data_IF_062884248376
#
_entry.id   IF_062884248376
#
_cell.length_a   1.000
_cell.length_b   1.000
_cell.length_c   1.000
_cell.angle_alpha   90.00
_cell.angle_beta   90.00
_cell.angle_gamma   90.00
#
_symmetry.space_group_name_H-M   'P 1'
#
loop_
_entity.id
_entity.type
_entity.pdbx_description
1 polymer ?
#
# COMPACT_ATOMS: atom_id res chain seq x y z
N UNK A 1 15.77 6.32 -9.62
CA UNK A 1 14.43 6.31 -9.79
C UNK A 1 13.28 5.35 -8.76
N UNK A 2 12.32 6.01 -9.07
CA UNK A 2 10.99 5.61 -8.53
C UNK A 2 10.56 4.08 -9.06
N UNK A 3 9.63 3.91 -8.39
CA UNK A 3 8.96 2.34 -8.86
C UNK A 3 6.99 2.47 -9.12
N UNK A 4 6.50 2.02 -10.02
CA UNK A 4 5.46 2.04 -9.83
C UNK A 4 4.29 0.95 -9.09
N UNK A 5 3.74 0.91 -8.45
CA UNK A 5 2.54 -0.55 -7.76
C UNK A 5 1.32 -0.38 -8.22
N UNK A 6 0.73 -1.49 -9.03
CA UNK A 6 -0.50 -1.47 -9.46
C UNK A 6 -0.71 -3.18 -8.81
N UNK A 7 -2.26 -2.84 -8.90
CA UNK A 7 -2.95 -3.93 -8.37
C UNK A 7 -4.19 -3.68 -8.72
N UNK A 8 -4.94 -4.77 -8.25
CA UNK A 8 -6.74 -5.17 -8.85
C UNK A 8 -7.38 -5.55 -7.56
N UNK A 9 -8.45 -5.30 -6.99
CA UNK A 9 -9.03 -5.71 -5.71
C UNK A 9 -9.78 -6.19 -6.46
N UNK A 10 -10.25 -7.78 -5.92
CA UNK A 10 -12.00 -8.14 -6.50
C UNK A 10 -12.46 -7.90 -5.26
N UNK A 11 -13.84 -7.60 -5.34
CA UNK A 11 -14.56 -7.58 -3.91
C UNK A 11 -15.53 -8.35 -4.33
N UNK A 12 -15.66 -9.82 -3.99
CA UNK A 12 -16.67 -10.86 -4.34
C UNK A 12 -18.16 -10.59 -2.86
N UNK A 13 -19.51 -10.64 -3.22
CA UNK A 13 -20.36 -10.21 -2.65
C UNK A 13 -20.45 -11.08 -1.67
N UNK A 14 -21.14 -10.43 -0.42
CA UNK A 14 -21.15 -11.26 1.44
C UNK A 14 -22.09 -13.08 0.70
N UNK A 15 -22.35 -13.13 -0.29
CA UNK A 15 -23.23 -14.24 -0.20
C UNK A 15 -22.61 -15.26 -1.34
N UNK A 16 -21.14 -14.84 -1.64
CA UNK A 16 -20.47 -15.98 -2.30
C UNK A 16 -20.73 -16.50 -3.58
N UNK A 17 -21.35 -15.35 -4.37
CA UNK A 17 -22.43 -15.41 -5.11
C UNK A 17 -20.94 -15.43 -6.34
N UNK A 18 -20.79 -16.63 -7.41
CA UNK A 18 -20.29 -16.61 -8.37
C UNK A 18 -20.30 -16.20 -9.44
N UNK A 19 -21.80 -15.59 -10.00
CA UNK A 19 -22.42 -15.02 -11.29
C UNK A 19 -22.07 -13.90 -11.38
N UNK A 20 -20.83 -13.23 -10.72
CA UNK A 20 -20.33 -11.84 -11.41
C UNK A 20 -21.17 -10.55 -10.94
N UNK A 21 -22.36 -10.15 -10.66
CA UNK A 21 -23.52 -9.61 -11.12
C UNK A 21 -22.74 -8.74 -9.47
N UNK A 22 -22.45 -9.37 -8.44
CA UNK A 22 -21.89 -8.56 -7.53
C UNK A 22 -20.55 -8.19 -7.18
N UNK A 23 -19.70 -8.63 -8.48
CA UNK A 23 -18.16 -8.70 -8.11
C UNK A 23 -17.74 -7.17 -8.35
N UNK A 24 -17.10 -6.71 -7.23
CA UNK A 24 -16.90 -5.02 -7.70
C UNK A 24 -14.92 -4.95 -7.80
N UNK A 25 -14.48 -4.68 -8.90
CA UNK A 25 -13.20 -4.49 -9.50
C UNK A 25 -12.37 -2.79 -8.46
N UNK A 26 -11.28 -3.09 -8.45
CA UNK A 26 -10.63 -1.29 -8.08
C UNK A 26 -9.86 -1.96 -8.51
N UNK A 27 -9.04 -1.22 -9.73
CA UNK A 27 -7.59 -0.73 -10.34
C UNK A 27 -7.10 0.00 -9.41
N UNK A 28 -5.74 -0.15 -8.43
CA UNK A 28 -4.86 1.11 -8.25
C UNK A 28 -3.37 0.75 -8.36
N UNK A 29 -3.12 2.26 -8.89
CA UNK A 29 -1.97 2.54 -9.44
C UNK A 29 -1.22 4.19 -8.35
N UNK A 30 -0.01 3.55 -7.48
CA UNK A 30 0.95 4.49 -6.87
C UNK A 30 2.14 4.00 -7.74
N UNK A 31 2.65 5.58 -7.58
CA UNK A 31 3.82 5.74 -8.19
C UNK A 31 4.28 6.51 -6.80
N UNK A 32 6.00 5.68 -6.55
CA UNK A 32 6.78 5.87 -5.49
C UNK A 32 8.14 6.74 -5.98
N UNK A 33 8.33 7.39 -5.17
CA UNK A 33 9.86 8.75 -6.06
C UNK A 33 10.52 8.43 -4.43
N UNK A 34 11.97 8.37 -4.63
CA UNK A 34 13.05 8.25 -4.04
C UNK A 34 12.91 9.45 -3.45
N UNK A 35 13.66 9.15 -2.02
CA UNK A 35 13.59 10.60 -1.40
C UNK A 35 15.21 10.59 -1.41
N UNK A 36 15.42 11.61 -1.55
CA UNK A 36 16.76 12.35 -1.56
C UNK A 36 17.27 12.39 -0.41
N UNK A 37 19.01 11.90 -0.24
CA UNK A 37 19.59 11.68 0.49
C UNK A 37 19.26 10.36 1.55
N UNK A 38 18.31 9.65 0.88
CA UNK A 38 17.56 8.25 2.01
C UNK A 38 17.94 6.75 0.86
N UNK A 39 18.58 6.40 1.00
CA UNK A 39 18.76 5.26 0.42
C UNK A 39 17.79 4.18 0.68
N UNK A 40 17.10 3.28 -0.20
CA UNK A 40 16.12 2.68 0.10
C UNK A 40 14.97 2.95 0.55
N UNK A 41 14.30 4.21 0.33
CA UNK A 41 13.09 5.07 1.24
C UNK A 41 12.52 5.81 -0.04
N UNK A 42 11.38 5.30 -0.45
CA UNK A 42 10.55 6.09 -1.70
C UNK A 42 9.25 6.63 -0.71
N UNK A 43 9.00 7.64 -1.74
CA UNK A 43 7.45 8.26 -1.05
C UNK A 43 6.20 8.13 -2.43
N UNK A 44 4.87 7.95 -1.81
CA UNK A 44 4.12 8.34 -2.81
C UNK A 44 4.05 9.61 -3.57
N UNK A 45 4.32 9.39 -4.54
CA UNK A 45 4.26 10.89 -5.47
C UNK A 45 2.72 11.28 -5.49
N UNK A 46 2.10 12.81 -5.61
CA UNK A 46 0.95 13.05 -5.73
C UNK A 46 0.79 12.74 -7.19
N UNK A 47 -0.55 12.59 -7.30
CA UNK A 47 -1.41 13.06 -8.50
C UNK A 47 -1.14 14.53 -8.86
N UNK A 48 -0.54 14.58 -10.29
CA UNK A 48 -0.10 15.82 -10.27
C UNK A 48 0.75 16.76 -10.91
N UNK A 49 2.05 15.19 -11.52
CA UNK A 49 2.75 15.91 -11.57
C UNK A 49 3.67 16.52 -11.56
N UNK A 50 4.60 16.95 -12.32
CA UNK A 50 6.33 18.04 -12.54
C UNK A 50 5.33 19.19 -11.52
N UNK A 51 4.11 19.64 -11.83
CA UNK A 51 4.42 20.86 -11.13
C UNK A 51 4.07 21.30 -9.71
N UNK A 52 3.33 20.40 -9.19
CA UNK A 52 2.83 20.15 -7.73
C UNK A 52 4.28 19.90 -7.12
N UNK A 53 4.87 21.00 -6.19
CA UNK A 53 5.58 20.90 -5.16
C UNK A 53 5.36 19.72 -4.44
N UNK A 54 5.58 18.28 -4.34
CA UNK A 54 5.38 17.41 -3.64
C UNK A 54 4.64 17.97 -1.71
N UNK A 55 3.85 18.59 -1.73
CA UNK A 55 3.33 18.87 -0.39
C UNK A 55 3.18 17.45 0.21
N UNK A 56 4.00 16.69 0.84
CA UNK A 56 3.99 15.35 1.58
C UNK A 56 2.06 15.61 2.21
N UNK A 57 1.36 14.63 1.55
CA UNK A 57 0.22 14.03 2.57
C UNK A 57 0.29 14.76 4.14
N UNK A 58 -0.69 15.56 4.25
CA UNK A 58 -0.56 16.24 6.10
C UNK A 58 -1.79 14.85 6.77
N UNK A 59 -1.06 13.91 7.39
CA UNK A 59 -2.08 13.47 8.56
C UNK A 59 -2.78 13.75 9.08
N UNK A 60 -2.12 15.19 10.05
CA UNK A 60 -3.09 15.16 10.92
C UNK A 60 -4.52 16.48 10.08
N UNK A 61 -3.97 16.36 9.08
CA UNK A 61 -5.30 17.20 7.82
C UNK A 61 -6.33 15.74 7.42
N UNK A 62 -6.00 14.58 7.92
CA UNK A 62 -6.76 13.28 7.54
C UNK A 62 -6.37 12.65 6.15
N UNK A 63 -4.95 13.28 6.12
CA UNK A 63 -4.63 12.68 4.61
C UNK A 63 -3.90 11.57 4.68
N UNK A 64 -3.70 10.09 4.51
CA UNK A 64 -2.82 9.26 4.57
C UNK A 64 -1.41 9.14 4.37
N UNK A 65 -0.44 9.31 4.75
CA UNK A 65 0.76 8.92 4.43
C UNK A 65 1.23 8.08 3.83
N UNK A 66 2.16 7.94 2.72
CA UNK A 66 2.37 6.36 2.30
C UNK A 66 3.98 6.48 2.00
N UNK A 67 4.29 5.58 2.54
CA UNK A 67 5.78 5.49 1.90
C UNK A 67 6.33 4.33 1.84
N UNK A 68 7.34 3.60 1.22
CA UNK A 68 7.82 2.43 0.62
C UNK A 68 9.25 2.66 1.06
N UNK A 69 9.43 1.10 2.06
CA UNK A 69 11.48 0.88 2.30
C UNK A 69 11.21 -0.36 1.60
N UNK A 70 12.61 -0.40 0.91
CA UNK A 70 13.28 -1.36 -0.22
C UNK A 70 14.36 -2.49 0.64
N UNK A 71 14.50 -3.22 0.77
CA UNK A 71 15.98 -4.18 1.07
C UNK A 71 16.02 -5.16 1.01
N UNK A 72 16.72 -5.19 -0.07
CA UNK A 72 16.90 -6.45 -0.90
C UNK A 72 15.90 -6.99 -1.70
N UNK A 73 14.90 -8.54 -0.97
CA UNK A 73 13.89 -8.73 -1.64
C UNK A 73 13.08 -8.56 -0.98
N UNK A 74 12.86 -7.87 -0.31
CA UNK A 74 11.52 -6.97 0.51
C UNK A 74 11.53 -5.56 0.31
N UNK A 75 9.93 -5.67 -0.13
CA UNK A 75 9.65 -4.17 -0.25
C UNK A 75 8.24 -3.98 0.58
N UNK A 76 8.27 -2.94 1.52
CA UNK A 76 7.47 -2.78 2.89
C UNK A 76 6.49 -1.71 2.59
N UNK A 77 5.41 -1.37 2.24
CA UNK A 77 4.58 -0.20 1.95
C UNK A 77 3.77 -0.19 3.16
N UNK A 78 3.58 1.39 3.72
CA UNK A 78 3.64 1.89 5.13
C UNK A 78 2.29 2.89 4.56
N UNK A 79 1.12 2.79 5.27
CA UNK A 79 -0.08 4.19 5.06
C UNK A 79 0.19 4.33 6.56
N UNK A 80 -0.24 5.57 6.65
CA UNK A 80 -0.37 5.89 8.16
C UNK A 80 -1.68 7.48 7.90
N UNK A 81 -2.40 6.98 8.95
CA UNK A 81 -3.74 7.68 8.36
C UNK A 81 -4.11 8.41 9.97
N UNK A 82 -4.49 9.69 10.56
CA UNK A 82 -4.88 10.41 11.73
C UNK A 82 -6.36 10.40 11.65
N UNK A 83 -7.25 9.47 12.24
CA UNK A 83 -8.26 9.94 12.60
C UNK A 83 -8.97 11.71 13.32
N UNK A 84 -9.91 11.82 13.07
CA UNK A 84 -10.56 12.94 13.62
C UNK A 84 -10.82 13.15 15.33
N UNK A 85 -11.06 11.86 15.94
CA UNK A 85 -10.71 12.03 17.03
C UNK A 85 -9.23 11.46 17.50
N UNK A 86 -8.39 12.12 16.80
CA UNK A 86 -6.60 11.57 16.63
C UNK A 86 -5.95 10.63 17.32
N UNK A 87 -6.89 9.31 16.94
CA UNK A 87 -6.31 7.64 16.68
C UNK A 87 -5.85 7.77 15.46
N UNK A 88 -4.64 6.55 15.45
CA UNK A 88 -4.18 6.72 14.83
C UNK A 88 -4.19 5.07 13.84
N UNK A 89 -4.07 4.86 12.90
CA UNK A 89 -4.45 3.59 11.70
C UNK A 89 -2.96 3.41 10.80
N UNK A 90 -2.49 2.87 11.26
CA UNK A 90 -0.97 1.95 10.44
C UNK A 90 -1.57 0.51 9.35
N UNK A 91 -1.20 1.09 8.17
CA UNK A 91 -1.02 0.07 7.31
C UNK A 91 -0.11 -0.60 6.83
N UNK A 92 0.63 -1.56 6.97
CA UNK A 92 1.88 -2.53 6.57
C UNK A 92 1.97 -3.50 5.72
N UNK A 93 1.88 -3.53 4.49
CA UNK A 93 2.28 -4.45 3.73
C UNK A 93 3.80 -4.56 3.20
N UNK A 94 3.89 -5.72 3.89
CA UNK A 94 5.42 -6.44 3.33
C UNK A 94 5.48 -7.32 2.13
N UNK A 95 6.04 -7.15 1.12
CA UNK A 95 6.22 -8.11 -0.16
C UNK A 95 7.53 -8.60 -0.33
N UNK A 96 7.53 -9.95 -0.34
CA UNK A 96 9.27 -10.72 -0.42
C UNK A 96 8.95 -11.35 -1.42
N UNK A 97 10.33 -11.47 -2.38
CA UNK A 97 10.51 -11.78 -3.74
C UNK A 97 11.34 -12.98 -3.12
N UNK A 98 10.45 -14.10 -3.66
CA UNK A 98 10.41 -15.85 -3.67
C UNK A 98 10.97 -16.35 -5.14
N UNK A 99 11.37 -17.26 -5.05
CA UNK A 99 12.03 -17.96 -6.47
C UNK A 99 10.82 -18.18 -7.09
N UNK A 100 9.51 -17.98 -6.78
CA UNK A 100 8.22 -18.65 -7.40
C UNK A 100 7.41 -17.60 -7.62
N UNK A 101 7.71 -16.69 -7.01
CA UNK A 101 6.73 -15.34 -7.15
C UNK A 101 6.96 -14.45 -5.86
N UNK A 102 5.77 -14.24 -5.14
CA UNK A 102 6.26 -13.13 -4.21
C UNK A 102 5.42 -13.32 -3.01
N UNK A 103 5.98 -13.53 -1.50
CA UNK A 103 4.92 -13.64 -0.55
C UNK A 103 4.82 -12.00 0.27
N UNK A 104 3.11 -12.19 0.31
CA UNK A 104 2.61 -10.85 0.55
C UNK A 104 2.17 -11.45 2.47
N UNK A 105 2.56 -10.14 3.46
CA UNK A 105 2.32 -9.74 4.41
C UNK A 105 1.15 -8.58 4.84
N UNK A 106 0.04 -8.66 5.46
CA UNK A 106 -0.60 -7.56 5.74
C UNK A 106 -1.30 -7.00 7.32
N UNK A 107 -0.53 -6.12 7.46
CA UNK A 107 -0.92 -5.97 9.05
C UNK A 107 -1.72 -4.55 9.22
N UNK A 108 -2.86 -4.54 9.57
CA UNK A 108 -3.39 -3.15 10.41
C UNK A 108 -2.92 -3.25 11.77
N UNK A 109 -2.97 -1.67 12.08
CA UNK A 109 -2.75 -1.53 13.68
C UNK A 109 -3.31 -0.11 13.59
N UNK A 110 -4.66 -0.50 14.51
CA UNK A 110 -5.55 0.72 15.14
C UNK A 110 -4.90 1.03 16.72
N UNK A 111 -4.60 2.37 16.60
CA UNK A 111 -4.07 2.89 17.90
C UNK A 111 -3.13 2.15 18.86
N UNK A 112 -1.88 1.31 17.84
CA UNK A 112 -0.97 0.61 18.55
C UNK A 112 -1.44 -1.14 18.68
N UNK A 113 -2.69 -1.01 18.49
CA UNK A 113 -3.11 -2.52 18.65
C UNK A 113 -3.50 -2.89 17.55
N UNK A 114 -2.59 -4.10 16.85
CA UNK A 114 -2.93 -4.86 15.59
C UNK A 114 -4.69 -5.48 15.41
N UNK A 115 -5.31 -5.17 14.66
CA UNK A 115 -6.56 -5.63 14.20
C UNK A 115 -6.81 -6.36 13.30
N UNK A 116 -5.80 -6.18 12.22
CA UNK A 116 -5.49 -7.75 11.30
C UNK A 116 -4.41 -7.73 11.02
N UNK A 117 -4.20 -9.26 10.68
CA UNK A 117 -3.22 -9.64 9.84
C UNK A 117 -3.64 -10.78 9.35
N UNK A 118 -2.89 -10.64 7.69
CA UNK A 118 -3.06 -11.63 6.61
C UNK A 118 -1.83 -11.67 5.82
N UNK A 119 -2.22 -13.06 5.21
CA UNK A 119 -0.39 -13.77 4.48
C UNK A 119 -1.41 -14.29 3.19
N UNK A 120 -0.51 -13.75 2.30
CA UNK A 120 -0.63 -14.70 1.13
C UNK A 120 0.42 -15.00 -0.28
N UNK A 121 0.44 -15.60 -0.97
CA UNK A 121 1.56 -16.10 -1.48
C UNK A 121 0.79 -15.77 -2.98
N UNK A 122 1.55 -14.54 -3.94
CA UNK A 122 1.60 -14.74 -5.14
C UNK A 122 2.49 -15.61 -6.19
N UNK A 123 1.99 -15.87 -7.55
CA UNK A 123 2.83 -17.12 -8.60
C UNK A 123 3.11 -15.80 -9.54
N UNK A 124 4.61 -16.17 -10.15
CA UNK A 124 5.12 -14.82 -10.87
C UNK A 124 4.11 -15.86 -11.98
N UNK A 125 3.96 -14.87 -13.11
CA UNK A 125 3.18 -15.18 -14.52
C UNK A 125 4.37 -14.53 -15.40
N UNK A 126 3.90 -14.74 -16.51
CA UNK A 126 4.92 -14.95 -17.76
C UNK A 126 4.03 -13.63 -18.13
#
# INVERSE_FOLDING_TARGET
DGFTLKWITVIRGADGDRTGADVKRREVEEHFAPVKDRESLYVLASEGGLFHKSELPNPLLGEAVRWAAVEGNDMTVYSLAISESGGSELQVYRRTLTAKGMDIKFMRLQDESIQVRMQGTLVRTK
#
